data_IF_952507385610
#
_entry.id   IF_952507385610
#
_cell.length_a   1.000
_cell.length_b   1.000
_cell.length_c   1.000
_cell.angle_alpha   90.00
_cell.angle_beta   90.00
_cell.angle_gamma   90.00
#
_symmetry.space_group_name_H-M   'P 1'
#
loop_
_entity.id
_entity.type
_entity.pdbx_description
1 polymer ?
#
# COMPACT_ATOMS: atom_id res chain seq x y z
N UNK A 1 10.19 10.98 -19.51
CA UNK A 1 10.27 10.27 -18.13
C UNK A 1 11.33 11.73 -17.77
N UNK A 2 12.70 12.02 -18.58
CA UNK A 2 13.04 12.87 -17.90
C UNK A 2 13.11 13.83 -17.54
N UNK A 3 11.96 14.75 -18.01
CA UNK A 3 11.23 16.41 -18.00
C UNK A 3 10.60 16.34 -17.17
N UNK A 4 9.60 15.03 -16.57
CA UNK A 4 8.64 14.50 -15.67
C UNK A 4 9.93 14.07 -13.75
N UNK A 5 10.81 14.22 -14.43
CA UNK A 5 11.30 13.50 -13.19
C UNK A 5 12.19 15.14 -12.76
N UNK A 6 12.53 16.02 -13.69
CA UNK A 6 13.09 17.15 -13.48
C UNK A 6 11.81 18.33 -12.65
N UNK A 7 10.60 18.04 -13.49
CA UNK A 7 9.23 18.47 -12.89
C UNK A 7 8.95 18.18 -11.42
N UNK A 8 9.33 17.12 -11.21
CA UNK A 8 8.53 16.71 -9.73
C UNK A 8 9.68 16.86 -8.60
N UNK A 9 11.00 17.04 -9.40
CA UNK A 9 11.78 17.33 -8.42
C UNK A 9 12.72 16.02 -7.58
N UNK A 10 12.45 15.05 -8.34
CA UNK A 10 13.16 13.74 -7.55
C UNK A 10 14.64 13.54 -7.60
N UNK A 11 15.42 14.47 -8.01
CA UNK A 11 16.88 14.69 -7.63
C UNK A 11 16.76 14.97 -6.21
N UNK A 12 15.69 15.36 -5.13
CA UNK A 12 15.67 15.87 -3.97
C UNK A 12 16.39 14.46 -3.12
N UNK A 13 16.07 12.90 -3.64
CA UNK A 13 16.29 11.89 -3.05
C UNK A 13 17.60 11.45 -3.58
N UNK A 14 18.37 11.46 -3.92
CA UNK A 14 19.20 10.98 -4.48
C UNK A 14 20.68 12.20 -3.74
N UNK A 15 21.38 11.24 -2.97
CA UNK A 15 22.65 12.02 -2.03
C UNK A 15 23.69 11.93 -2.81
N UNK A 16 23.99 11.02 -4.20
CA UNK A 16 24.96 10.58 -4.87
C UNK A 16 26.09 12.17 -5.25
N UNK A 17 27.05 12.56 -4.97
CA UNK A 17 27.77 13.63 -5.02
C UNK A 17 28.99 13.06 -6.93
N UNK A 18 28.71 12.25 -7.14
CA UNK A 18 29.76 12.00 -8.22
C UNK A 18 29.43 13.17 -8.91
N UNK A 19 30.42 13.34 -10.12
CA UNK A 19 30.61 13.97 -11.02
C UNK A 19 29.16 14.13 -12.50
N UNK A 20 28.65 14.88 -12.62
CA UNK A 20 27.17 15.21 -13.73
C UNK A 20 28.38 14.91 -15.19
N UNK A 21 29.33 14.11 -15.50
CA UNK A 21 29.77 13.45 -16.43
C UNK A 21 29.46 11.80 -16.30
N UNK A 22 29.14 11.67 -15.03
CA UNK A 22 28.94 9.70 -14.51
C UNK A 22 27.34 9.93 -14.72
N UNK A 23 26.76 10.94 -13.90
CA UNK A 23 25.36 10.74 -12.75
C UNK A 23 24.29 11.48 -13.96
N UNK A 24 24.42 12.73 -14.75
CA UNK A 24 24.13 13.86 -15.43
C UNK A 24 23.39 14.74 -14.19
N UNK A 25 23.12 15.61 -14.67
CA UNK A 25 22.53 16.82 -14.06
C UNK A 25 21.41 16.23 -12.83
N UNK A 26 20.23 15.52 -13.57
CA UNK A 26 19.62 14.91 -13.11
C UNK A 26 19.84 13.84 -12.06
N UNK A 27 20.86 13.52 -11.92
CA UNK A 27 21.17 11.93 -10.70
C UNK A 27 20.37 11.03 -11.00
N UNK A 28 19.38 10.85 -12.74
CA UNK A 28 18.75 10.12 -12.71
C UNK A 28 19.33 8.62 -13.20
N UNK A 29 20.69 8.91 -13.20
CA UNK A 29 21.71 7.32 -13.86
C UNK A 29 22.46 6.94 -12.44
N UNK A 30 22.05 7.73 -11.34
CA UNK A 30 23.19 7.60 -9.49
C UNK A 30 22.07 5.92 -9.36
N UNK A 31 23.33 5.02 -8.91
CA UNK A 31 22.99 3.50 -8.42
C UNK A 31 21.94 3.75 -7.45
N UNK A 32 21.75 4.76 -6.70
CA UNK A 32 20.93 5.43 -5.85
C UNK A 32 19.60 5.16 -6.17
N UNK A 33 19.40 5.57 -7.94
CA UNK A 33 18.12 5.23 -8.31
C UNK A 33 17.90 3.92 -8.99
N UNK A 34 18.27 2.69 -8.54
CA UNK A 34 18.02 1.38 -9.05
C UNK A 34 18.31 0.32 -8.03
N UNK A 35 17.89 -0.79 -8.06
CA UNK A 35 18.39 -1.82 -7.45
C UNK A 35 18.76 -2.55 -8.26
N UNK A 36 19.70 -3.36 -8.35
CA UNK A 36 20.34 -4.87 -9.65
C UNK A 36 19.62 -6.35 -8.58
N UNK A 37 18.63 -7.10 -9.79
CA UNK A 37 17.47 -7.77 -8.90
C UNK A 37 18.12 -9.24 -10.17
N UNK A 38 17.76 -10.46 -9.72
CA UNK A 38 17.42 -11.48 -10.49
C UNK A 38 16.43 -11.09 -11.02
N UNK A 39 16.36 -11.70 -12.79
CA UNK A 39 15.28 -11.48 -13.77
C UNK A 39 13.91 -11.74 -13.17
N UNK A 40 13.99 -12.79 -12.71
CA UNK A 40 12.62 -13.22 -12.15
C UNK A 40 12.04 -12.71 -10.68
N UNK A 41 13.03 -12.33 -9.78
CA UNK A 41 12.17 -11.54 -8.86
C UNK A 41 12.26 -9.88 -9.86
N UNK A 42 12.93 -9.34 -10.49
CA UNK A 42 13.02 -8.24 -11.14
C UNK A 42 11.40 -7.68 -11.59
N UNK A 43 10.92 -8.99 -12.28
CA UNK A 43 8.90 -8.89 -12.73
C UNK A 43 8.28 -8.94 -11.55
N UNK A 44 8.31 -9.78 -10.12
CA UNK A 44 7.34 -9.21 -9.28
C UNK A 44 8.03 -8.01 -8.38
N UNK A 45 8.92 -7.11 -8.75
CA UNK A 45 9.61 -5.77 -8.22
C UNK A 45 8.74 -4.90 -9.18
N UNK A 46 8.46 -5.15 -10.39
CA UNK A 46 7.88 -4.58 -11.73
C UNK A 46 6.44 -4.85 -11.38
N UNK A 47 5.73 -5.33 -11.21
CA UNK A 47 4.41 -5.70 -10.83
C UNK A 47 4.05 -5.09 -9.46
N UNK A 48 4.72 -4.47 -8.89
CA UNK A 48 4.50 -3.90 -7.01
C UNK A 48 3.92 -5.13 -6.57
N UNK A 49 4.57 -6.89 -6.44
CA UNK A 49 4.17 -7.61 -6.07
C UNK A 49 5.05 -8.08 -4.52
N UNK A 50 6.56 -7.17 -4.24
CA UNK A 50 7.40 -6.98 -3.73
C UNK A 50 7.79 -5.58 -3.63
N UNK A 51 7.68 -5.49 -1.93
CA UNK A 51 8.39 -4.13 -2.04
C UNK A 51 9.45 -4.79 -0.39
N UNK A 52 9.72 -3.26 -0.57
CA UNK A 52 11.13 -2.99 0.76
C UNK A 52 11.07 -2.26 1.59
N UNK A 53 10.81 -2.39 2.96
CA UNK A 53 10.97 -1.32 3.98
C UNK A 53 12.26 -0.80 4.86
N UNK A 54 12.76 0.33 4.00
CA UNK A 54 13.89 0.70 4.38
C UNK A 54 13.71 1.49 6.38
N UNK A 55 12.80 1.45 6.84
CA UNK A 55 12.46 1.74 7.97
C UNK A 55 12.67 0.63 9.35
N UNK A 56 11.61 -0.47 8.66
CA UNK A 56 11.72 -1.50 9.16
C UNK A 56 13.23 -2.58 8.95
N UNK A 57 14.27 -1.89 8.95
CA UNK A 57 15.70 -2.60 8.68
C UNK A 57 15.90 -3.39 7.57
N UNK A 58 15.33 -2.63 5.93
CA UNK A 58 15.89 -2.84 4.99
C UNK A 58 14.39 -4.75 4.70
N UNK A 59 13.45 -4.62 5.10
CA UNK A 59 12.84 -5.67 5.62
C UNK A 59 11.99 -5.89 4.28
N UNK A 60 12.11 -7.33 3.26
CA UNK A 60 11.57 -7.30 2.40
C UNK A 60 9.72 -8.27 2.56
N UNK A 61 9.02 -7.15 1.91
CA UNK A 61 7.94 -7.39 2.24
C UNK A 61 7.06 -8.10 0.76
N UNK A 62 6.47 -9.43 0.92
CA UNK A 62 6.06 -9.87 -0.34
C UNK A 62 3.91 -9.63 -0.53
N UNK A 63 3.59 -9.29 -1.20
CA UNK A 63 2.19 -9.24 -1.23
C UNK A 63 1.30 -10.06 -2.35
N UNK A 64 1.96 -11.49 -2.21
CA UNK A 64 0.82 -12.42 -2.63
C UNK A 64 1.93 -13.81 -1.88
N UNK A 65 1.50 -14.99 -3.14
CA UNK A 65 2.56 -16.58 -2.44
C UNK A 65 4.20 -15.85 -2.59
N UNK A 66 4.39 -16.35 -1.62
CA UNK A 66 5.98 -16.01 -1.21
C UNK A 66 6.99 -17.23 -1.66
N UNK A 67 6.87 -17.56 -3.20
CA UNK A 67 7.11 -18.69 -3.87
C UNK A 67 9.22 -18.94 -3.89
N UNK A 68 9.66 -17.47 -3.47
CA UNK A 68 11.15 -17.59 -2.97
C UNK A 68 11.77 -17.85 -1.59
N UNK A 69 10.71 -17.62 -1.01
CA UNK A 69 10.92 -17.67 0.20
C UNK A 69 11.75 -16.20 1.01
N UNK A 70 10.77 -15.18 0.37
CA UNK A 70 12.10 -13.50 0.46
C UNK A 70 11.33 -13.06 1.68
N UNK A 71 9.97 -13.39 2.07
CA UNK A 71 8.83 -12.31 2.53
C UNK A 71 9.67 -12.31 4.16
N UNK A 72 9.77 -11.31 4.52
CA UNK A 72 10.53 -11.12 6.58
C UNK A 72 11.66 -11.34 6.20
N UNK A 73 12.75 -11.92 5.38
CA UNK A 73 14.00 -11.56 5.34
C UNK A 73 14.61 -9.40 4.57
N UNK A 74 15.86 -9.30 4.51
CA UNK A 74 16.64 -8.54 4.98
C UNK A 74 17.17 -8.16 3.34
N UNK A 75 17.04 -7.03 2.61
CA UNK A 75 17.87 -6.53 1.61
C UNK A 75 19.40 -6.48 1.83
N UNK A 76 20.12 -7.36 1.21
CA UNK A 76 21.76 -7.55 1.05
C UNK A 76 22.42 -6.20 1.29
N UNK A 77 23.87 -6.78 2.43
CA UNK A 77 24.68 -5.15 2.67
C UNK A 77 24.88 -4.28 1.77
N UNK A 78 25.00 -5.04 0.26
CA UNK A 78 25.58 -4.56 -0.41
C UNK A 78 24.80 -3.45 -1.40
N UNK A 79 23.31 -3.57 -1.18
CA UNK A 79 22.21 -2.59 -1.35
C UNK A 79 21.81 -1.73 -0.56
N UNK A 80 22.63 -2.12 0.64
CA UNK A 80 22.17 -0.41 1.90
C UNK A 80 23.06 -0.11 2.56
N UNK A 81 24.11 -0.41 1.98
CA UNK A 81 25.43 0.19 3.23
C UNK A 81 26.11 1.18 1.46
N UNK A 82 26.90 1.83 1.91
CA UNK A 82 28.06 2.85 0.77
C UNK A 82 27.05 3.94 0.48
N UNK A 83 27.95 4.57 -0.67
CA UNK A 83 27.57 5.61 -1.24
C UNK A 83 26.82 5.60 -2.52
N UNK A 84 26.64 4.23 -2.98
CA UNK A 84 25.91 3.72 -4.06
C UNK A 84 25.00 2.66 -3.73
N UNK A 85 24.45 2.58 -2.40
CA UNK A 85 23.19 2.16 -1.91
C UNK A 85 21.95 2.44 -2.55
N UNK A 86 21.04 2.04 -2.56
CA UNK A 86 19.27 2.23 -3.23
C UNK A 86 18.82 3.32 -1.79
N UNK A 87 18.38 4.37 -2.52
CA UNK A 87 17.52 5.74 -2.17
C UNK A 87 16.74 5.04 -1.10
N UNK A 88 16.48 5.01 0.54
CA UNK A 88 15.06 4.94 1.20
C UNK A 88 14.11 5.83 0.48
N UNK A 89 14.00 6.70 0.59
CA UNK A 89 12.99 7.46 0.02
C UNK A 89 12.29 6.79 -1.22
N UNK A 90 13.14 6.41 -2.03
CA UNK A 90 12.74 5.75 -3.60
C UNK A 90 12.09 4.39 -2.95
N UNK A 91 13.23 3.69 -1.81
CA UNK A 91 12.40 2.28 -1.77
C UNK A 91 11.04 2.68 -0.96
N UNK A 92 10.66 3.62 0.06
CA UNK A 92 9.43 4.19 1.00
C UNK A 92 8.17 4.30 -0.48
N UNK A 93 8.71 5.26 -1.29
CA UNK A 93 7.89 5.66 -2.76
C UNK A 93 7.67 4.06 -3.36
N UNK A 94 8.04 3.09 -3.20
CA UNK A 94 7.77 1.97 -4.33
C UNK A 94 7.42 1.58 -2.82
N UNK A 95 7.36 0.77 -1.97
CA UNK A 95 6.68 0.42 -0.98
C UNK A 95 5.74 1.06 -0.76
N UNK A 96 5.06 2.10 -0.86
CA UNK A 96 3.47 2.79 -1.16
C UNK A 96 2.79 2.51 -2.15
N UNK A 97 3.59 2.55 -3.46
CA UNK A 97 3.18 1.69 -4.56
C UNK A 97 2.61 0.63 -4.33
N UNK A 98 3.63 -0.21 -3.90
CA UNK A 98 2.76 -2.19 -3.45
C UNK A 98 1.71 -2.19 -2.90
N UNK A 99 1.57 -0.99 -1.62
CA UNK A 99 0.80 -0.61 -0.68
C UNK A 99 -0.27 -0.67 -1.52
N UNK A 100 -0.81 0.54 -2.66
CA UNK A 100 -1.46 1.17 -3.05
C UNK A 100 -2.35 -0.07 -4.20
N UNK A 101 -1.07 -0.83 -4.87
CA UNK A 101 -1.23 -1.72 -6.24
C UNK A 101 -2.41 -3.20 -5.57
N UNK A 102 -1.52 -3.75 -4.41
CA UNK A 102 -2.59 -5.19 -3.56
C UNK A 102 -3.24 -4.73 -2.50
N UNK A 103 -3.20 -3.55 -1.63
CA UNK A 103 -4.65 -3.48 -0.93
C UNK A 103 -5.58 -2.88 -1.31
N UNK A 104 -5.51 -1.74 -2.57
CA UNK A 104 -6.23 -1.78 -3.64
C UNK A 104 -7.12 -3.18 -4.55
N UNK A 105 -6.36 -3.81 -4.73
CA UNK A 105 -6.64 -4.55 -5.96
C UNK A 105 -7.33 -5.95 -5.13
N UNK A 106 -6.94 -6.40 -3.79
CA UNK A 106 -7.49 -7.01 -2.91
C UNK A 106 -9.20 -6.49 -2.26
N UNK A 107 -9.52 -5.09 -2.58
CA UNK A 107 -10.56 -5.02 -2.32
C UNK A 107 -10.90 -5.34 -3.90
N UNK A 108 -11.94 -6.06 -3.98
CA UNK A 108 -12.94 -6.32 -3.97
C UNK A 108 -13.53 -5.64 -2.76
N UNK A 109 -14.00 -4.65 -2.29
CA UNK A 109 -14.95 -4.56 -1.55
C UNK A 109 -16.01 -5.79 -0.97
N UNK A 110 -16.10 -6.99 -0.71
CA UNK A 110 -17.40 -7.07 -0.03
C UNK A 110 -18.02 -5.83 1.04
N UNK A 111 -18.12 -5.04 -0.04
CA UNK A 111 -19.38 -4.54 0.54
C UNK A 111 -20.42 -4.86 1.12
N UNK A 112 -20.11 -5.64 2.25
CA UNK A 112 -21.18 -6.08 3.55
C UNK A 112 -21.48 -4.28 4.18
N UNK A 113 -23.07 -4.63 3.19
CA UNK A 113 -23.63 -3.66 3.87
C UNK A 113 -24.30 -4.26 4.66
N UNK A 114 -25.06 -3.42 6.21
CA UNK A 114 -25.96 -3.39 6.56
C UNK A 114 -27.08 -4.87 6.60
N UNK A 115 -27.22 -5.00 5.26
CA UNK A 115 -28.23 -6.15 4.99
C UNK A 115 -27.53 -7.52 4.69
N UNK A 116 -26.07 -7.37 4.85
CA UNK A 116 -25.62 -8.61 4.86
C UNK A 116 -25.16 -8.76 6.55
N UNK A 117 -25.27 -8.37 7.28
CA UNK A 117 -25.89 -8.65 8.46
C UNK A 117 -26.70 -9.61 8.91
N UNK A 118 -26.23 -10.32 9.50
CA UNK A 118 -27.82 -11.87 9.35
C UNK A 118 -28.83 -11.16 10.35
N UNK A 119 -28.80 -10.28 11.05
CA UNK A 119 -30.37 -9.44 11.43
C UNK A 119 -31.29 -8.76 10.88
N UNK A 120 -32.05 -9.17 9.90
CA UNK A 120 -33.05 -8.67 9.62
C UNK A 120 -34.10 -8.15 10.65
N UNK A 121 -33.96 -7.02 12.03
CA UNK A 121 -34.81 -6.93 12.68
C UNK A 121 -36.48 -5.99 12.28
N UNK A 122 -36.44 -5.47 10.66
CA UNK A 122 -37.52 -5.05 10.15
C UNK A 122 -38.02 -6.21 9.81
N UNK A 123 -37.71 -7.22 9.08
CA UNK A 123 -38.50 -8.37 8.66
C UNK A 123 -39.19 -9.13 9.97
N UNK A 124 -38.56 -8.93 11.27
CA UNK A 124 -39.12 -9.50 12.26
C UNK A 124 -40.21 -8.87 12.86
N UNK A 125 -40.11 -7.79 12.65
CA UNK A 125 -40.75 -6.59 13.66
C UNK A 125 -42.56 -6.75 12.64
N UNK A 126 -42.74 -6.76 11.26
CA UNK A 126 -43.45 -6.79 9.85
C UNK A 126 -44.15 -8.12 10.22
N UNK A 127 -43.36 -9.62 10.57
CA UNK A 127 -44.11 -10.29 10.73
C UNK A 127 -45.20 -10.91 11.98
N UNK A 128 -45.11 -9.68 12.86
CA UNK A 128 -45.81 -9.91 14.21
C UNK A 128 -47.37 -9.31 13.70
N UNK A 129 -48.30 -10.06 14.52
CA UNK A 129 -49.78 -8.95 14.28
C UNK A 129 -49.72 -8.22 14.77
N UNK A 130 -48.55 -7.60 15.73
CA UNK A 130 -49.07 -5.92 16.47
C UNK A 130 -48.29 -5.00 15.59
N UNK A 131 -47.42 -5.33 14.43
CA UNK A 131 -45.94 -4.58 13.78
C UNK A 131 -46.15 -3.35 14.27
N UNK A 132 -47.47 -2.51 13.64
CA UNK A 132 -47.30 -1.14 13.69
C UNK A 132 -47.16 -0.72 15.40
N UNK A 133 -47.34 -1.08 16.32
CA UNK A 133 -47.48 -0.73 17.99
C UNK A 133 -46.04 -0.97 17.91
N UNK A 134 -45.60 -2.10 17.44
CA UNK A 134 -44.18 -2.24 17.67
C UNK A 134 -42.83 -1.81 17.24
N UNK A 135 -42.89 -1.05 15.99
CA UNK A 135 -42.70 -0.10 14.98
C UNK A 135 -42.29 1.39 16.02
N UNK A 136 -43.61 1.44 16.79
CA UNK A 136 -43.33 2.80 16.75
C UNK A 136 -42.83 2.94 18.75
N UNK A 137 -42.64 1.71 19.05
CA UNK A 137 -41.92 1.62 20.25
C UNK A 137 -40.54 1.15 20.04
N UNK A 138 -39.86 0.54 18.80
CA UNK A 138 -39.01 0.91 18.29
C UNK A 138 -38.10 2.15 17.82
N UNK A 139 -38.96 2.84 16.82
CA UNK A 139 -38.76 3.84 16.81
C UNK A 139 -38.77 4.85 17.93
N UNK A 140 -39.21 5.09 18.95
CA UNK A 140 -39.14 5.93 19.79
C UNK A 140 -38.39 5.45 20.93
N UNK A 141 -37.60 4.53 21.16
CA UNK A 141 -36.80 4.01 21.65
C UNK A 141 -35.46 4.40 21.16
N UNK A 142 -35.09 4.22 19.64
CA UNK A 142 -33.83 4.38 19.58
C UNK A 142 -33.74 5.93 18.64
N UNK A 143 -34.51 6.80 18.54
CA UNK A 143 -34.59 8.19 17.50
C UNK A 143 -35.09 8.96 18.90
N UNK A 144 -35.81 8.89 20.00
CA UNK A 144 -36.58 9.65 20.83
C UNK A 144 -35.66 10.71 21.75
N UNK A 145 -34.47 9.71 21.76
CA UNK A 145 -33.16 11.03 22.48
C UNK A 145 -32.69 11.59 21.45
N UNK A 146 -32.81 11.70 20.24
CA UNK A 146 -31.86 12.75 18.98
C UNK A 146 -32.85 13.61 18.84
N UNK A 147 -34.66 13.39 18.88
CA UNK A 147 -35.48 14.52 18.25
C UNK A 147 -36.18 15.39 19.69
N UNK A 148 -34.95 15.68 20.73
CA UNK A 148 -34.79 16.51 21.38
C UNK A 148 -33.93 18.02 21.33
#
# INVERSE_FOLDING_TARGET
MLEGWRRDGYRRYITDIRPNSEIRESSLYSAQNGLLLRADIHSFFDAFQIGIDPDADYKIIVFGKDTAGMGGTRLQNSARSGNQRVSPDLLRWHLRMCLYNNLKANTEPRTMWEEDLEEDPMGSILLQPDAAERMEVELFTRLGGLVA
#
